data_IF_335533820146
#
_entry.id   IF_335533820146
#
_cell.length_a   1.000
_cell.length_b   1.000
_cell.length_c   1.000
_cell.angle_alpha   90.00
_cell.angle_beta   90.00
_cell.angle_gamma   90.00
#
_symmetry.space_group_name_H-M   'P 1'
#
loop_
_entity.id
_entity.type
_entity.pdbx_description
1 polymer ?
#
# COMPACT_ATOMS: atom_id res chain seq x y z
N UNK A 1 15.07 -19.59 1.30
CA UNK A 1 15.23 -17.89 1.52
C UNK A 1 13.63 -17.83 0.76
N UNK A 2 12.88 -16.69 1.60
CA UNK A 2 12.07 -16.27 0.77
C UNK A 2 12.12 -14.56 0.89
N UNK A 3 11.25 -13.68 0.28
CA UNK A 3 11.48 -12.39 0.14
C UNK A 3 9.98 -11.70 0.38
N UNK A 4 9.50 -11.34 1.44
CA UNK A 4 8.39 -9.94 1.87
C UNK A 4 8.54 -9.19 0.91
N UNK A 5 7.32 -9.04 0.19
CA UNK A 5 6.95 -8.07 -0.43
C UNK A 5 5.34 -7.02 -0.41
N UNK A 6 6.00 -6.13 -0.20
CA UNK A 6 4.56 -5.49 0.47
C UNK A 6 4.41 -3.68 0.11
N UNK A 7 3.19 -2.93 -0.28
CA UNK A 7 3.21 -1.97 -0.66
C UNK A 7 3.36 -1.05 0.50
N UNK A 8 4.24 -0.30 1.11
CA UNK A 8 4.20 0.97 1.75
C UNK A 8 3.42 2.13 0.66
N UNK A 9 2.73 3.40 1.73
CA UNK A 9 1.94 4.34 1.86
C UNK A 9 3.18 5.25 0.98
N UNK A 10 3.29 6.20 0.12
CA UNK A 10 4.24 7.24 -0.24
C UNK A 10 3.44 8.57 0.67
N UNK A 11 2.22 8.17 0.64
CA UNK A 11 1.80 9.47 1.87
C UNK A 11 1.86 9.45 3.17
N UNK A 12 2.68 8.44 3.53
CA UNK A 12 2.43 7.97 4.44
C UNK A 12 3.26 9.06 6.00
N UNK A 13 4.22 9.62 5.45
CA UNK A 13 4.52 11.20 5.81
C UNK A 13 3.84 12.11 6.16
N UNK A 14 3.01 12.14 5.42
CA UNK A 14 2.00 13.29 5.51
C UNK A 14 1.37 13.80 6.79
N UNK A 15 1.07 15.09 7.23
CA UNK A 15 0.11 15.08 8.11
C UNK A 15 -1.58 14.81 7.74
N UNK A 16 -1.66 14.58 6.89
CA UNK A 16 -2.92 13.97 6.58
C UNK A 16 -2.77 12.43 6.45
N UNK A 17 -1.83 11.55 6.70
CA UNK A 17 -1.50 10.20 7.42
C UNK A 17 -2.23 9.59 8.85
N UNK A 18 -2.01 10.56 9.45
CA UNK A 18 -2.04 10.78 10.89
C UNK A 18 -3.73 10.35 11.22
N UNK A 19 -3.54 9.67 12.35
CA UNK A 19 -5.31 9.11 12.67
C UNK A 19 -6.38 10.27 12.86
N UNK A 20 -7.65 9.97 11.64
CA UNK A 20 -8.50 10.84 11.42
C UNK A 20 -10.20 10.09 11.63
N UNK A 21 -10.51 10.01 13.13
CA UNK A 21 -11.61 9.03 13.72
C UNK A 21 -10.94 8.17 14.03
N UNK A 22 -11.79 6.69 13.42
CA UNK A 22 -10.98 5.13 13.71
C UNK A 22 -10.36 5.03 12.42
N UNK A 23 -9.91 6.29 11.53
CA UNK A 23 -9.26 5.53 10.22
C UNK A 23 -7.55 6.41 10.27
N UNK A 24 -6.83 5.18 9.64
CA UNK A 24 -5.55 5.87 9.72
C UNK A 24 -4.59 5.20 8.54
N UNK A 25 -3.45 5.71 8.28
CA UNK A 25 -2.48 5.50 7.26
C UNK A 25 -2.30 3.73 7.44
N UNK A 26 -2.65 2.79 6.39
CA UNK A 26 -2.50 1.62 6.20
C UNK A 26 -1.23 1.45 6.83
N UNK A 27 -0.45 2.27 5.97
CA UNK A 27 1.31 1.88 6.39
C UNK A 27 1.60 1.57 7.81
N UNK A 28 1.18 2.75 8.51
CA UNK A 28 1.24 3.01 9.84
C UNK A 28 0.95 1.87 10.71
N UNK A 29 0.75 0.76 10.37
CA UNK A 29 -0.70 -0.71 11.05
C UNK A 29 0.31 -1.85 10.37
N UNK A 30 0.74 -1.45 9.05
CA UNK A 30 0.74 -2.76 8.39
C UNK A 30 -0.27 -3.49 7.81
N UNK A 31 -1.00 -2.78 7.69
CA UNK A 31 -2.40 -3.16 6.89
C UNK A 31 -2.58 -2.81 5.30
N UNK A 32 -1.45 -2.63 4.94
CA UNK A 32 -1.03 -2.83 3.10
C UNK A 32 -1.27 -4.32 2.59
N UNK A 33 -0.74 -4.12 1.40
CA UNK A 33 -1.28 -5.22 0.92
C UNK A 33 0.47 -5.74 0.67
N UNK A 34 0.32 -6.85 0.94
CA UNK A 34 2.05 -7.80 0.61
C UNK A 34 1.68 -9.35 1.18
N UNK A 35 2.67 -9.55 0.28
CA UNK A 35 2.62 -10.98 0.17
C UNK A 35 4.10 -11.65 0.07
N UNK A 36 4.25 -13.60 0.28
CA UNK A 36 5.35 -14.36 0.65
C UNK A 36 5.67 -14.45 -0.72
N UNK A 37 6.82 -13.99 -1.45
CA UNK A 37 7.34 -14.88 -2.65
C UNK A 37 8.65 -15.76 -2.40
N UNK A 38 8.76 -16.38 -3.32
CA UNK A 38 9.78 -17.20 -3.70
C UNK A 38 11.01 -16.50 -3.99
N UNK A 39 12.59 -16.75 -3.85
CA UNK A 39 13.16 -15.37 -4.19
C UNK A 39 13.74 -15.71 -5.33
N UNK A 40 13.21 -16.49 -6.41
CA UNK A 40 13.41 -16.58 -7.70
C UNK A 40 12.93 -15.09 -8.64
N UNK A 41 13.60 -14.52 -9.35
CA UNK A 41 13.51 -13.32 -10.14
C UNK A 41 11.75 -13.33 -10.62
N UNK A 42 11.37 -14.58 -11.41
CA UNK A 42 10.17 -14.55 -12.07
C UNK A 42 9.25 -14.67 -10.74
N UNK A 43 9.03 -15.16 -9.65
CA UNK A 43 8.50 -15.51 -8.71
C UNK A 43 8.11 -14.30 -7.87
N UNK A 44 9.38 -13.40 -7.78
CA UNK A 44 8.91 -12.10 -7.40
C UNK A 44 8.27 -10.92 -8.08
N UNK A 45 8.05 -11.36 -9.36
CA UNK A 45 7.84 -10.90 -10.38
C UNK A 45 5.99 -11.22 -10.58
N UNK A 46 5.66 -12.41 -10.06
CA UNK A 46 4.12 -12.45 -10.31
C UNK A 46 3.95 -12.14 -8.95
N UNK A 47 4.55 -12.43 -7.61
CA UNK A 47 4.00 -12.01 -6.48
C UNK A 47 3.15 -10.51 -6.47
N UNK A 48 4.81 -9.83 -7.01
CA UNK A 48 4.73 -8.57 -6.84
C UNK A 48 3.17 -8.05 -7.78
N UNK A 49 2.86 -8.62 -9.01
CA UNK A 49 1.59 -7.91 -9.72
C UNK A 49 0.61 -8.62 -9.06
N UNK A 50 0.30 -9.42 -7.99
CA UNK A 50 -0.49 -10.31 -7.37
C UNK A 50 -0.70 -9.01 -6.12
N UNK A 51 0.53 -8.80 -5.47
CA UNK A 51 0.15 -7.42 -5.06
C UNK A 51 -0.44 -6.52 -4.97
N UNK A 52 0.01 -5.79 -6.46
CA UNK A 52 -0.51 -4.29 -6.95
C UNK A 52 -2.39 -5.09 -6.98
N UNK A 53 -2.41 -6.28 -7.75
CA UNK A 53 -3.70 -6.44 -7.71
C UNK A 53 -4.50 -6.35 -6.68
N UNK A 54 -4.28 -6.82 -5.35
CA UNK A 54 -5.32 -7.01 -4.08
C UNK A 54 -5.32 -5.49 -3.61
N UNK A 55 -4.19 -4.89 -4.54
CA UNK A 55 -4.06 -3.55 -3.22
C UNK A 55 -5.17 -2.64 -4.13
N UNK A 56 -5.27 -2.44 -5.66
CA UNK A 56 -6.09 -2.16 -6.54
C UNK A 56 -7.55 -2.63 -6.00
N UNK A 57 -7.98 -4.02 -5.79
CA UNK A 57 -9.17 -4.47 -5.02
C UNK A 57 -9.54 -4.14 -3.54
N UNK A 58 -8.40 -3.46 -2.80
CA UNK A 58 -8.35 -3.04 -1.83
C UNK A 58 -8.71 -1.45 -1.18
N UNK A 59 -8.44 -0.81 -2.67
CA UNK A 59 -8.97 0.48 -3.12
C UNK A 59 -7.71 1.85 -2.78
N UNK A 60 -6.39 0.57 -2.78
CA UNK A 60 -5.52 1.68 -2.87
C UNK A 60 -5.62 1.97 -4.13
N UNK A 61 -4.49 3.13 -4.48
CA UNK A 61 -4.72 4.13 -6.22
C UNK A 61 -3.06 4.79 -6.02
N UNK A 62 -2.68 4.57 -7.46
CA UNK A 62 -1.62 5.22 -8.02
C UNK A 62 -1.72 6.69 -8.00
N UNK A 63 -1.63 7.90 -7.40
CA UNK A 63 -1.61 9.16 -7.53
C UNK A 63 -0.19 9.62 -7.93
N UNK A 64 0.17 10.38 -8.76
CA UNK A 64 1.36 10.90 -9.38
C UNK A 64 1.84 9.85 -9.74
N UNK A 65 2.17 8.35 -9.95
CA UNK A 65 2.64 6.86 -9.86
C UNK A 65 3.19 6.61 -8.78
N UNK A 66 2.77 7.12 -7.91
CA UNK A 66 2.76 6.62 -6.29
C UNK A 66 1.77 5.93 -5.65
N UNK A 67 1.80 4.97 -4.85
CA UNK A 67 1.15 4.00 -4.36
C UNK A 67 0.28 4.66 -2.60
N UNK A 68 -0.92 5.07 -3.37
CA UNK A 68 -1.50 5.84 -2.01
C UNK A 68 -2.71 4.86 -1.68
N UNK A 69 -2.71 4.58 -0.17
CA UNK A 69 -3.54 3.95 0.55
C UNK A 69 -4.92 4.47 0.62
N UNK A 70 -6.13 3.93 0.91
CA UNK A 70 -7.48 4.45 0.61
C UNK A 70 -7.73 5.46 1.66
N UNK A 71 -7.44 6.05 3.25
CA UNK A 71 -7.12 6.68 3.75
C UNK A 71 -6.55 7.91 3.85
N UNK A 72 -5.22 8.10 3.01
CA UNK A 72 -4.39 8.87 2.65
C UNK A 72 -5.19 9.95 1.60
N UNK A 73 -5.79 8.80 0.49
CA UNK A 73 -6.49 9.34 -0.66
C UNK A 73 -7.42 10.08 0.04
N UNK A 74 -8.39 9.66 0.66
CA UNK A 74 -9.47 9.93 1.64
C UNK A 74 -8.92 11.30 2.02
N UNK A 75 -7.87 11.71 2.43
CA UNK A 75 -7.44 12.77 3.59
C UNK A 75 -7.51 13.83 2.77
N UNK A 76 -6.61 13.64 1.52
CA UNK A 76 -5.91 14.69 0.96
C UNK A 76 -6.88 15.26 -0.47
N UNK A 77 -8.41 14.59 -0.14
CA UNK A 77 -9.07 15.02 -1.13
C UNK A 77 -10.13 16.17 -0.24
N UNK A 78 -9.95 15.86 0.97
CA UNK A 78 -10.44 17.25 2.35
C UNK A 78 -10.02 18.50 2.35
N UNK A 79 -8.80 18.50 1.90
CA UNK A 79 -7.71 20.03 1.61
C UNK A 79 -8.37 20.91 1.19
#
# INVERSE_FOLDING_TARGET
MSVWIELRCEHSAEDHAEKVGDSVCWSHRNQGCGEMSSPQPEAIMETYKEVEQNALKAGWKKVYGEWVCPHCIKEMVRK
#
